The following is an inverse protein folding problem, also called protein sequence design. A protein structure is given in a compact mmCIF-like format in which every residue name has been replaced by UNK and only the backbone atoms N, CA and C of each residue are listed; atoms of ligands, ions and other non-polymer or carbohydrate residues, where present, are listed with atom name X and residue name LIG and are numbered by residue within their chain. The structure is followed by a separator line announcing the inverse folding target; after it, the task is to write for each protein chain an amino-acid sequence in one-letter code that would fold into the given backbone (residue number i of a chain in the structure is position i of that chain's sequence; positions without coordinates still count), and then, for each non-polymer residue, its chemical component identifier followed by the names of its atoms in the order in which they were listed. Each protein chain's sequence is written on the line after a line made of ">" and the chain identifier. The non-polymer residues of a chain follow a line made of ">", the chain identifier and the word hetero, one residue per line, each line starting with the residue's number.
data_IF_532637028032
#
_entry.id   IF_532637028032
#
_cell.length_a   1.000
_cell.length_b   1.000
_cell.length_c   1.000
_cell.angle_alpha   90.00
_cell.angle_beta   90.00
_cell.angle_gamma   90.00
#
_symmetry.space_group_name_H-M   'P 1'
#
loop_
_entity.id
_entity.type
_entity.pdbx_description
1 polymer ?
#
# COMPACT_ATOMS: atom_id res chain seq x y z
N UNK A 1 -26.24 21.09 -7.48
CA UNK A 1 -25.11 21.11 -7.71
C UNK A 1 -23.77 20.06 -7.32
N UNK A 2 -23.67 19.52 -8.61
CA UNK A 2 -22.75 18.10 -8.74
C UNK A 2 -21.27 18.59 -7.55
N UNK A 3 -21.53 18.22 -6.12
CA UNK A 3 -19.96 18.40 -5.49
C UNK A 3 -19.32 17.38 -6.11
N UNK A 4 -18.13 17.62 -7.18
CA UNK A 4 -17.23 17.46 -7.26
C UNK A 4 -16.11 17.94 -7.54
N UNK A 5 -14.78 17.47 -7.04
CA UNK A 5 -13.27 18.07 -6.70
C UNK A 5 -12.69 17.69 -7.70
N UNK A 6 -11.49 18.88 -8.24
CA UNK A 6 -10.56 19.06 -9.11
C UNK A 6 -9.71 17.83 -9.01
N UNK A 7 -9.23 16.97 -9.68
CA UNK A 7 -8.50 16.20 -9.71
C UNK A 7 -7.63 16.32 -10.80
N UNK A 8 -5.61 16.93 -10.19
CA UNK A 8 -4.78 17.13 -11.14
C UNK A 8 -4.05 15.81 -11.35
N UNK A 9 -3.34 15.60 -9.93
CA UNK A 9 -2.78 14.28 -10.00
C UNK A 9 -3.16 13.69 -8.43
N UNK A 10 -2.98 12.49 -8.19
CA UNK A 10 -4.13 12.15 -6.74
C UNK A 10 -3.49 10.98 -6.03
N UNK A 11 -3.42 10.65 -5.25
CA UNK A 11 -3.81 9.31 -4.52
C UNK A 11 -1.83 9.13 -4.24
N UNK A 12 -1.73 7.74 -4.26
CA UNK A 12 -0.32 7.35 -3.56
C UNK A 12 0.99 7.89 -4.83
N UNK A 13 0.46 8.41 -6.18
CA UNK A 13 1.26 8.64 -7.42
C UNK A 13 2.29 9.95 -6.92
N UNK A 14 1.52 10.75 -6.43
CA UNK A 14 1.92 12.03 -5.77
C UNK A 14 3.53 11.96 -4.98
N UNK A 15 3.92 11.01 -4.17
CA UNK A 15 4.43 10.57 -3.63
C UNK A 15 5.93 11.21 -3.88
N UNK A 16 6.86 11.24 -3.29
CA UNK A 16 8.32 11.76 -3.49
C UNK A 16 9.41 10.85 -3.71
N UNK A 17 10.16 10.62 -4.93
CA UNK A 17 10.58 9.68 -5.21
C UNK A 17 11.40 9.05 -3.93
N UNK A 18 11.54 7.48 -3.58
CA UNK A 18 12.59 7.20 -2.03
C UNK A 18 14.09 7.41 -2.00
N UNK A 19 14.47 7.68 -3.66
CA UNK A 19 15.66 7.84 -3.45
C UNK A 19 16.31 9.06 -2.56
N UNK A 20 15.61 10.42 -3.52
CA UNK A 20 15.79 11.21 -3.48
C UNK A 20 15.68 11.59 -1.23
N UNK A 21 14.37 11.17 -1.14
CA UNK A 21 14.01 11.23 0.16
C UNK A 21 15.16 10.54 0.96
N UNK A 22 15.49 9.36 0.86
CA UNK A 22 16.84 8.77 1.79
C UNK A 22 17.71 9.29 1.50
N UNK A 23 18.45 9.78 0.47
CA UNK A 23 19.45 10.93 0.60
C UNK A 23 19.48 12.29 1.36
N UNK A 24 18.36 12.77 1.60
CA UNK A 24 17.86 13.95 3.09
C UNK A 24 18.03 13.33 3.99
N UNK A 25 17.70 12.53 4.47
CA UNK A 25 17.50 11.84 5.51
C UNK A 25 18.82 10.79 6.40
N UNK A 26 19.65 10.26 5.51
CA UNK A 26 20.56 10.05 6.03
C UNK A 26 21.54 10.79 6.81
N UNK A 27 21.49 12.36 6.57
CA UNK A 27 22.24 13.18 6.50
C UNK A 27 21.81 13.90 8.30
N UNK A 28 20.09 13.60 8.42
CA UNK A 28 19.86 13.93 9.76
C UNK A 28 20.35 13.29 11.03
N UNK A 29 21.48 14.03 11.83
CA UNK A 29 21.50 13.82 13.15
C UNK A 29 20.25 13.87 14.09
N UNK A 30 19.79 12.77 14.24
CA UNK A 30 18.88 11.97 15.09
C UNK A 30 19.14 11.61 16.38
N UNK A 31 17.82 12.05 17.61
CA UNK A 31 18.27 11.47 18.47
C UNK A 31 18.13 10.30 18.43
N UNK A 32 18.84 9.19 19.21
CA UNK A 32 18.50 7.76 19.62
C UNK A 32 18.21 7.28 20.23
N UNK A 33 17.09 6.71 20.24
CA UNK A 33 16.11 5.82 21.29
C UNK A 33 16.30 4.47 21.56
N UNK A 34 16.92 3.62 22.54
CA UNK A 34 16.74 2.48 22.66
C UNK A 34 15.17 1.59 22.05
N UNK A 35 14.04 2.39 22.53
CA UNK A 35 12.98 2.35 22.95
C UNK A 35 12.19 1.92 21.31
N UNK A 36 12.76 2.74 20.33
CA UNK A 36 12.68 2.13 18.71
C UNK A 36 12.91 1.49 18.40
N UNK A 37 11.51 0.50 18.27
CA UNK A 37 12.01 -0.62 17.53
C UNK A 37 12.28 -0.94 15.74
N UNK A 38 11.31 0.18 15.64
CA UNK A 38 11.35 0.41 13.58
C UNK A 38 11.15 2.34 13.81
N UNK A 39 12.59 2.58 13.04
CA UNK A 39 12.16 3.68 12.69
C UNK A 39 12.39 4.16 10.95
N UNK A 40 12.59 5.16 10.65
CA UNK A 40 12.58 5.76 9.25
C UNK A 40 14.12 5.07 8.21
N UNK A 41 14.78 4.67 8.89
CA UNK A 41 15.92 4.00 8.56
C UNK A 41 15.52 2.42 8.28
N UNK A 42 14.74 1.86 8.65
CA UNK A 42 14.50 0.44 7.87
C UNK A 42 13.64 0.35 7.18
N UNK A 43 13.17 1.45 6.65
CA UNK A 43 12.20 1.54 5.71
C UNK A 43 10.84 0.97 5.77
N UNK A 44 10.44 0.76 6.50
CA UNK A 44 9.10 -0.28 7.01
C UNK A 44 7.63 0.97 7.23
N UNK A 45 6.34 0.33 6.52
CA UNK A 45 5.25 0.85 6.98
C UNK A 45 5.37 2.56 7.65
N UNK A 46 5.28 1.46 8.89
CA UNK A 46 5.30 2.73 9.92
C UNK A 46 6.52 2.61 11.06
N UNK A 47 6.39 3.82 11.84
CA UNK A 47 7.42 4.19 13.00
C UNK A 47 6.87 2.82 14.16
N UNK A 48 7.97 1.92 15.16
CA UNK A 48 7.12 1.02 16.05
C UNK A 48 8.20 1.44 17.49
N UNK A 49 7.37 2.17 18.34
CA UNK A 49 8.16 2.70 19.72
C UNK A 49 7.26 1.69 21.35
N UNK A 50 8.34 0.81 21.31
CA UNK A 50 8.19 0.19 22.94
C UNK A 50 7.41 1.11 24.01
N UNK A 51 6.49 0.87 24.78
CA UNK A 51 6.35 1.23 25.81
C UNK A 51 6.57 0.47 27.13
N UNK A 52 6.21 -0.74 27.02
CA UNK A 52 6.31 -2.06 27.94
C UNK A 52 7.40 -3.35 27.45
N UNK A 53 7.38 -4.45 28.01
CA UNK A 53 7.25 -5.74 27.31
C UNK A 53 5.98 -6.28 26.70
N UNK A 54 4.85 -5.84 27.00
CA UNK A 54 3.75 -6.08 25.84
C UNK A 54 3.17 -5.14 25.13
N UNK A 55 3.56 -3.96 24.93
CA UNK A 55 3.14 -2.82 24.20
C UNK A 55 4.00 -1.88 23.56
N UNK A 56 3.76 -1.92 22.39
CA UNK A 56 4.67 -0.64 21.11
C UNK A 56 3.57 -0.28 20.52
N UNK A 57 3.52 1.25 20.65
CA UNK A 57 2.70 2.09 19.28
C UNK A 57 3.56 1.97 18.42
N UNK A 58 2.59 2.30 17.33
CA UNK A 58 2.64 1.65 15.73
C UNK A 58 2.07 3.32 15.43
N UNK A 59 3.13 3.80 14.58
CA UNK A 59 2.33 5.77 14.31
C UNK A 59 2.92 5.33 12.54
N UNK A 60 2.16 6.25 12.38
CA UNK A 60 2.36 6.36 10.76
C UNK A 60 1.28 7.59 10.72
N UNK A 61 1.81 8.31 8.82
CA UNK A 61 1.09 9.79 8.34
C UNK A 61 0.75 9.42 6.90
N UNK A 62 -0.01 9.35 6.15
CA UNK A 62 -0.47 9.40 4.76
C UNK A 62 -1.41 10.11 4.53
N UNK A 63 -1.03 11.56 3.64
CA UNK A 63 -2.36 12.48 2.62
C UNK A 63 -1.68 12.83 1.55
N UNK A 64 -2.61 12.46 0.91
CA UNK A 64 -2.64 13.24 -1.10
C UNK A 64 -3.70 13.97 -1.36
N UNK A 65 -3.53 14.54 -2.71
CA UNK A 65 -4.53 15.46 -3.24
C UNK A 65 -5.29 14.08 -3.99
N UNK A 66 -6.57 14.43 -4.01
CA UNK A 66 -7.83 13.91 -4.47
C UNK A 66 -7.36 13.07 -5.82
N UNK A 67 -7.82 11.49 -6.18
CA UNK A 67 -7.73 10.75 -7.61
C UNK A 67 -9.10 10.51 -7.92
N UNK A 68 -10.51 10.95 -7.63
CA UNK A 68 -11.63 10.49 -7.59
C UNK A 68 -12.05 11.74 -7.30
N UNK A 69 -13.33 12.37 -8.23
CA UNK A 69 -14.41 13.61 -7.89
C UNK A 69 -15.37 13.33 -6.77
N UNK A 70 -16.03 11.99 -6.45
CA UNK A 70 -16.40 12.22 -5.40
C UNK A 70 -16.08 12.57 -3.77
N UNK A 71 -16.11 13.32 -3.10
CA UNK A 71 -15.31 13.43 -1.88
C UNK A 71 -15.53 12.50 -1.16
N UNK A 72 -16.56 12.03 -0.12
CA UNK A 72 -16.88 10.99 0.28
C UNK A 72 -16.10 9.71 -0.20
N UNK A 73 -16.10 9.57 -1.29
CA UNK A 73 -15.43 8.58 -1.62
C UNK A 73 -13.77 8.48 -1.60
N UNK A 74 -13.35 10.10 -1.96
CA UNK A 74 -12.41 10.50 -1.63
C UNK A 74 -11.48 10.12 -0.27
N UNK A 75 -12.01 10.61 0.80
CA UNK A 75 -12.29 10.45 2.04
C UNK A 75 -11.97 8.94 2.61
N UNK A 76 -13.25 7.78 2.42
CA UNK A 76 -12.73 6.83 2.47
C UNK A 76 -11.42 6.14 1.60
N UNK A 77 -10.91 6.33 0.68
CA UNK A 77 -10.02 5.99 -0.01
C UNK A 77 -8.63 6.31 0.95
N UNK A 78 -8.70 7.63 1.56
CA UNK A 78 -7.42 8.05 2.13
C UNK A 78 -7.36 8.15 3.45
N UNK A 79 -8.54 7.55 4.33
CA UNK A 79 -8.92 6.96 5.43
C UNK A 79 -8.14 5.35 5.20
N UNK A 80 -8.72 4.55 4.49
CA UNK A 80 -8.16 3.25 3.71
C UNK A 80 -6.97 2.76 3.89
N UNK A 81 -6.02 3.87 2.98
CA UNK A 81 -4.53 3.66 2.88
C UNK A 81 -4.04 4.21 3.89
N UNK A 82 -4.09 5.49 4.73
CA UNK A 82 -3.58 5.80 6.34
C UNK A 82 -3.45 4.78 7.11
N UNK A 83 -4.69 3.46 7.19
CA UNK A 83 -4.66 3.07 8.25
C UNK A 83 -3.83 1.17 7.60
N UNK A 84 -3.70 1.33 6.51
CA UNK A 84 -3.14 0.17 5.95
C UNK A 84 -1.78 -0.35 6.59
N UNK A 85 -1.19 0.78 6.74
CA UNK A 85 0.40 0.88 7.19
C UNK A 85 0.39 -0.04 8.79
N UNK A 86 -0.83 0.67 9.63
CA UNK A 86 -1.01 0.06 10.95
C UNK A 86 -1.11 -1.32 10.80
N UNK A 87 -1.91 -1.85 9.80
CA UNK A 87 -2.25 -3.55 9.36
C UNK A 87 -0.80 -4.16 9.06
N UNK A 88 0.13 -3.51 8.28
CA UNK A 88 1.54 -3.72 7.44
C UNK A 88 1.96 -4.39 8.43
N UNK A 89 2.39 -3.66 9.66
CA UNK A 89 3.41 -3.73 10.59
C UNK A 89 2.38 -4.83 12.00
N UNK A 90 1.51 -5.41 11.44
CA UNK A 90 0.48 -6.09 12.71
C UNK A 90 -0.24 -5.24 13.79
N UNK A 91 -0.62 -4.19 13.07
CA UNK A 91 -0.82 -3.59 14.81
C UNK A 91 -2.55 -3.62 14.63
N UNK A 92 -3.13 -2.74 15.19
CA UNK A 92 -4.64 -2.38 15.47
C UNK A 92 -4.43 -0.79 15.96
N UNK A 93 -5.03 0.02 14.95
CA UNK A 93 -5.36 1.41 15.16
C UNK A 93 -6.26 1.52 15.99
N UNK A 94 -5.44 2.45 16.69
CA UNK A 94 -6.41 3.11 18.05
C UNK A 94 -7.31 4.74 17.65
N UNK A 95 -6.59 5.62 17.29
CA UNK A 95 -6.44 6.62 17.36
C UNK A 95 -6.01 7.14 15.84
N UNK A 96 -6.97 8.19 15.60
CA UNK A 96 -6.62 9.38 14.35
C UNK A 96 -6.63 10.36 14.23
N UNK A 97 -5.81 11.30 13.41
CA UNK A 97 -5.87 12.51 13.39
C UNK A 97 -6.26 13.24 11.88
N UNK A 98 -7.05 14.07 12.08
CA UNK A 98 -7.49 14.53 10.44
C UNK A 98 -6.20 15.16 10.11
N UNK A 99 -5.70 15.45 8.56
CA UNK A 99 -4.55 16.22 7.90
C UNK A 99 -5.44 16.88 7.00
N UNK A 100 -5.57 18.40 6.90
CA UNK A 100 -6.63 18.62 5.93
C UNK A 100 -5.86 19.78 5.55
N UNK A 101 -5.45 20.11 4.09
CA UNK A 101 -5.31 21.14 3.11
C UNK A 101 -6.80 21.63 2.32
N UNK A 102 -6.70 22.88 2.78
CA UNK A 102 -8.24 23.50 2.03
C UNK A 102 -8.39 24.45 1.53
N UNK A 103 -8.65 25.14 -0.04
CA UNK A 103 -8.91 26.05 -0.61
C UNK A 103 -9.90 26.81 0.65
N UNK A 104 -9.50 28.19 0.70
CA UNK A 104 -10.75 29.12 1.37
C UNK A 104 -11.56 29.36 1.00
N UNK A 105 -11.53 29.78 -0.24
CA UNK A 105 -12.61 29.83 -1.24
C UNK A 105 -13.77 28.79 -1.85
N UNK A 106 -13.47 27.16 -1.47
CA UNK A 106 -14.02 25.92 -1.51
C UNK A 106 -15.68 26.11 -0.79
N UNK A 107 -16.34 25.27 -1.33
CA UNK A 107 -17.22 24.98 -0.45
C UNK A 107 -17.35 23.70 0.54
N UNK A 108 -17.84 24.36 1.73
CA UNK A 108 -17.10 23.74 3.33
C UNK A 108 -18.02 22.17 3.35
N UNK A 109 -18.92 22.03 2.35
CA UNK A 109 -19.81 20.84 2.41
C UNK A 109 -18.79 19.65 1.58
N UNK A 110 -18.22 20.34 1.12
CA UNK A 110 -17.09 19.36 0.14
C UNK A 110 -16.07 18.64 1.06
N UNK A 111 -15.54 19.83 2.09
CA UNK A 111 -14.70 19.29 3.17
C UNK A 111 -15.56 18.34 3.88
N UNK A 112 -16.75 18.42 4.52
CA UNK A 112 -17.58 17.57 4.98
C UNK A 112 -18.08 16.37 4.71
N UNK A 113 -18.16 16.47 3.45
CA UNK A 113 -18.53 14.85 3.18
C UNK A 113 -17.03 14.54 2.94
N UNK A 114 -15.88 14.99 2.84
CA UNK A 114 -14.15 14.00 2.90
C UNK A 114 -14.27 13.76 4.23
N UNK A 115 -14.45 14.42 4.94
CA UNK A 115 -14.18 13.94 6.70
C UNK A 115 -15.21 12.54 7.02
N UNK A 116 -16.39 12.66 6.31
CA UNK A 116 -17.59 12.05 6.36
C UNK A 116 -17.25 10.52 6.04
N UNK A 117 -16.74 10.54 4.75
CA UNK A 117 -16.02 9.18 4.19
C UNK A 117 -14.32 8.87 5.01
N UNK A 118 -13.56 9.47 5.54
CA UNK A 118 -12.72 9.14 6.06
C UNK A 118 -13.15 8.71 7.28
N UNK A 119 -14.34 9.40 8.14
CA UNK A 119 -14.44 8.85 9.36
C UNK A 119 -15.59 7.30 9.18
N UNK A 120 -16.32 7.05 8.02
CA UNK A 120 -16.65 5.73 7.72
C UNK A 120 -16.09 4.73 8.04
N UNK A 121 -14.84 5.01 7.60
CA UNK A 121 -13.58 3.91 7.74
C UNK A 121 -13.15 3.69 8.74
N UNK A 122 -12.92 5.00 9.77
CA UNK A 122 -11.93 4.87 10.83
C UNK A 122 -13.37 4.09 11.75
N UNK A 123 -14.60 4.17 11.60
CA UNK A 123 -16.04 3.37 12.27
C UNK A 123 -15.53 2.41 12.16
N UNK A 124 -15.42 1.75 10.86
CA UNK A 124 -15.49 0.25 10.08
C UNK A 124 -14.30 -0.71 11.29
N UNK A 125 -12.76 0.33 10.71
CA UNK A 125 -11.45 0.33 11.80
C UNK A 125 -11.29 -0.35 13.14
N UNK A 126 -12.79 0.32 13.92
CA UNK A 126 -12.55 0.95 15.10
C UNK A 126 -12.00 1.44 15.65
N UNK A 127 -11.48 2.60 14.83
CA UNK A 127 -10.56 3.51 14.94
C UNK A 127 -10.70 4.97 15.51
N UNK A 128 -10.30 5.49 17.05
CA UNK A 128 -11.74 6.73 17.43
C UNK A 128 -11.22 7.94 16.56
N UNK A 129 -11.71 8.69 15.69
CA UNK A 129 -11.04 10.48 15.11
C UNK A 129 -11.05 11.14 16.47
N UNK A 130 -10.32 11.88 17.07
CA UNK A 130 -9.53 12.60 18.60
C UNK A 130 -9.35 13.34 18.40
N UNK A 131 -9.21 14.19 16.72
CA UNK A 131 -9.06 15.90 16.25
C UNK A 131 -8.72 15.62 15.03
N UNK A 132 -7.40 16.87 14.96
CA UNK A 132 -7.05 17.03 13.79
C UNK A 132 -6.47 18.36 13.27
N UNK A 133 -5.72 18.53 12.18
CA UNK A 133 -5.02 20.06 11.76
C UNK A 133 -5.86 20.59 10.69
N UNK A 134 -6.07 21.42 10.35
CA UNK A 134 -6.34 22.09 9.22
C UNK A 134 -5.74 23.78 8.90
N UNK A 135 -5.27 23.60 7.43
CA UNK A 135 -4.47 24.62 6.94
C UNK A 135 -4.94 24.69 5.46
N UNK A 136 -5.23 26.65 5.18
CA UNK A 136 -5.58 27.09 4.05
C UNK A 136 -4.48 26.32 2.97
N UNK A 137 -4.37 26.44 2.00
CA UNK A 137 -3.86 25.65 0.47
C UNK A 137 -4.78 26.02 -0.77
N UNK A 138 -3.78 26.06 -2.07
CA UNK A 138 -4.15 26.07 -2.90
C UNK A 138 -4.94 24.99 -3.94
N UNK A 139 -4.84 23.93 -3.15
CA UNK A 139 -5.21 22.78 -3.18
C UNK A 139 -5.29 21.59 -2.36
N UNK A 140 -6.64 20.73 -2.35
CA UNK A 140 -7.51 19.97 -1.61
C UNK A 140 -6.40 18.63 -1.32
N UNK A 141 -5.55 18.41 0.00
CA UNK A 141 -5.35 17.46 0.54
C UNK A 141 -5.73 17.18 1.44
N UNK A 142 -6.13 15.83 1.99
CA UNK A 142 -6.50 15.08 2.92
C UNK A 142 -5.97 13.56 3.42
N UNK A 143 -5.85 13.36 4.77
CA UNK A 143 -5.54 12.25 4.78
C UNK A 143 -5.53 11.90 6.67
N UNK A 144 -4.43 11.21 7.00
CA UNK A 144 -4.65 10.88 8.45
C UNK A 144 -3.33 11.01 8.84
N UNK A 145 -3.47 10.66 10.42
CA UNK A 145 -2.17 10.65 10.71
C UNK A 145 -2.68 9.29 12.20
N UNK A 146 -2.25 8.20 12.09
CA UNK A 146 -2.80 7.25 12.71
C UNK A 146 -1.72 6.73 13.93
N UNK A 147 -2.04 6.34 14.91
CA UNK A 147 -1.84 5.61 16.07
C UNK A 147 -2.55 4.48 16.13
N UNK A 148 -1.60 2.90 16.02
CA UNK A 148 -2.40 1.70 16.57
C UNK A 148 -1.25 1.20 17.53
N UNK A 149 -1.64 0.19 18.29
CA UNK A 149 -0.96 -1.30 19.24
C UNK A 149 -0.65 -2.04 18.34
N UNK A 150 0.56 -2.95 19.01
CA UNK A 150 1.04 -4.14 18.66
C UNK A 150 1.64 -4.25 19.83
N UNK A 151 1.89 -6.09 20.24
CA UNK A 151 2.79 -6.55 20.74
C UNK A 151 4.62 -6.17 20.36
N UNK A 152 5.32 -6.40 21.36
CA UNK A 152 6.78 -5.97 20.81
C UNK A 152 7.26 -7.19 19.83
N UNK A 153 6.66 -8.30 20.07
CA UNK A 153 7.04 -9.97 19.52
C UNK A 153 6.52 -9.98 18.62
N UNK A 154 5.23 -9.17 18.44
CA UNK A 154 4.48 -9.59 16.98
C UNK A 154 4.69 -8.35 15.91
N UNK A 155 5.70 -7.67 16.11
CA UNK A 155 5.73 -6.55 14.72
C UNK A 155 6.37 -7.29 13.73
N UNK A 156 5.38 -7.12 12.48
CA UNK A 156 6.36 -7.62 11.11
C UNK A 156 6.88 -6.25 10.51
N UNK A 157 8.11 -7.06 10.36
CA UNK A 157 9.12 -5.37 9.18
C UNK A 157 8.65 -6.18 7.57
N UNK A 158 8.68 -5.42 7.04
CA UNK A 158 9.10 -5.27 5.31
C UNK A 158 9.77 -6.60 5.40
N UNK A 159 11.32 -5.72 5.68
CA UNK A 159 12.28 -7.32 5.39
C UNK A 159 12.35 -8.86 6.66
N UNK A 160 12.47 -9.69 6.45
CA UNK A 160 12.43 -10.93 6.77
C UNK A 160 12.12 -12.00 6.33
N UNK A 161 12.15 -12.17 5.00
CA UNK A 161 11.68 -13.13 4.42
C UNK A 161 12.55 -14.19 4.40
N UNK A 162 11.94 -15.65 4.28
CA UNK A 162 12.84 -16.86 4.66
C UNK A 162 13.19 -17.46 3.15
N UNK A 163 14.85 -18.33 2.59
CA UNK A 163 13.93 -18.79 1.78
C UNK A 163 12.98 -20.26 1.52
N UNK A 164 12.38 -20.22 0.72
CA UNK A 164 11.24 -21.44 0.79
C UNK A 164 10.01 -20.46 1.17
N UNK A 165 9.82 -19.57 1.32
CA UNK A 165 8.12 -18.85 1.48
C UNK A 165 7.92 -18.52 0.40
N UNK A 166 6.53 -18.81 0.70
CA UNK A 166 5.18 -18.39 -0.07
C UNK A 166 5.05 -16.87 -0.58
N UNK A 167 5.11 -16.31 -1.61
CA UNK A 167 4.99 -14.45 -1.63
C UNK A 167 3.41 -14.69 -2.13
N UNK A 168 2.24 -13.52 -1.19
CA UNK A 168 0.80 -14.07 -1.40
C UNK A 168 0.50 -12.63 -1.44
N UNK A 169 -0.30 -11.95 -2.30
CA UNK A 169 -0.86 -10.96 -2.50
C UNK A 169 -2.45 -11.32 -2.02
N UNK A 170 -2.95 -9.62 -1.47
CA UNK A 170 -4.31 -10.02 -1.46
C UNK A 170 -5.23 -8.59 -1.79
N UNK A 171 -4.92 -8.21 -3.06
CA UNK A 171 -5.71 -7.10 -3.75
C UNK A 171 -5.18 -7.13 -5.09
N UNK A 172 -5.91 -6.83 -6.36
CA UNK A 172 -4.73 -6.91 -7.32
C UNK A 172 -4.57 -5.68 -7.96
N UNK A 173 -3.86 -5.89 -8.37
CA UNK A 173 -3.11 -4.58 -9.11
C UNK A 173 -3.82 -3.86 -10.60
N UNK A 174 -2.97 -2.66 -10.38
CA UNK A 174 -3.74 -1.62 -11.44
C UNK A 174 -4.90 -0.54 -11.16
N UNK A 175 -4.40 -0.25 -10.04
CA UNK A 175 -5.23 1.25 -9.78
C UNK A 175 -4.85 1.99 -10.16
N UNK A 176 -3.30 2.21 -10.50
CA UNK A 176 -3.22 3.84 -11.20
C UNK A 176 -3.01 3.87 -13.17
N UNK A 177 -2.86 2.53 -13.30
CA UNK A 177 -3.68 2.30 -14.82
C UNK A 177 -4.97 2.94 -14.84
N UNK A 178 -5.76 2.13 -13.85
CA UNK A 178 -7.46 2.59 -14.04
C UNK A 178 -7.83 3.93 -13.70
N UNK A 179 -7.17 4.68 -12.76
CA UNK A 179 -7.09 5.79 -12.55
C UNK A 179 -6.70 7.04 -13.65
N UNK A 180 -5.97 6.75 -14.49
CA UNK A 180 -5.44 7.17 -15.26
C UNK A 180 -6.32 6.86 -16.59
N UNK A 181 -7.43 6.14 -16.88
CA UNK A 181 -7.84 6.01 -17.68
C UNK A 181 -9.29 6.54 -17.19
N UNK A 182 -9.34 6.35 -16.14
CA UNK A 182 -11.07 7.16 -15.64
C UNK A 182 -10.76 8.90 -16.01
N UNK A 183 -9.57 9.47 -15.79
CA UNK A 183 -9.39 10.55 -16.14
C UNK A 183 -9.07 11.28 -17.23
N UNK A 184 -9.10 10.21 -18.77
CA UNK A 184 -9.34 10.15 -19.69
C UNK A 184 -11.11 9.76 -20.20
N UNK A 185 -11.77 9.65 -19.28
CA UNK A 185 -13.18 9.71 -19.65
C UNK A 185 -13.20 7.97 -20.11
N UNK A 186 -12.32 7.01 -19.99
CA UNK A 186 -12.13 5.73 -20.58
C UNK A 186 -12.47 4.35 -20.04
N UNK A 187 -12.70 5.10 -18.35
CA UNK A 187 -13.38 3.93 -17.90
C UNK A 187 -14.15 3.42 -17.24
N UNK A 188 -15.15 1.99 -17.80
CA UNK A 188 -16.41 1.67 -17.69
C UNK A 188 -16.74 1.66 -16.13
N UNK A 189 -18.19 2.22 -16.00
CA UNK A 189 -19.03 1.94 -14.65
C UNK A 189 -18.31 0.96 -13.56
N UNK A 190 -18.56 -0.69 -14.62
CA UNK A 190 -18.51 -1.49 -13.45
C UNK A 190 -16.79 -1.66 -12.79
N UNK A 191 -15.90 -0.83 -14.36
CA UNK A 191 -14.53 -1.08 -13.72
C UNK A 191 -14.21 -0.04 -12.59
N UNK A 192 -15.01 0.89 -12.62
CA UNK A 192 -14.87 2.03 -11.21
C UNK A 192 -15.48 1.27 -10.03
N UNK A 193 -16.14 1.01 -10.28
CA UNK A 193 -16.93 0.38 -9.19
C UNK A 193 -16.21 -0.87 -8.17
N UNK A 194 -15.46 -2.16 -9.02
CA UNK A 194 -14.80 -3.11 -8.91
C UNK A 194 -13.40 -2.01 -8.49
N UNK A 195 -12.55 -1.34 -8.90
CA UNK A 195 -11.45 -0.55 -7.94
C UNK A 195 -11.78 -0.01 -7.22
N UNK A 196 -12.80 1.09 -6.74
CA UNK A 196 -13.11 1.73 -5.57
C UNK A 196 -13.29 0.91 -4.87
N UNK A 197 -14.22 -0.36 -4.63
CA UNK A 197 -14.67 -1.35 -3.79
C UNK A 197 -13.16 -1.92 -3.26
N UNK A 198 -12.07 -1.92 -4.33
CA UNK A 198 -10.85 -2.46 -3.83
C UNK A 198 -9.92 -1.62 -2.50
N UNK A 199 -10.04 -0.63 -3.27
CA UNK A 199 -9.37 0.61 -2.32
C UNK A 199 -9.79 1.53 -1.18
N UNK A 200 -11.49 1.15 -1.23
CA UNK A 200 -12.08 1.39 0.01
C UNK A 200 -11.74 -0.48 1.22
N UNK A 201 -11.23 -0.92 0.90
CA UNK A 201 -11.74 -2.11 1.33
C UNK A 201 -10.32 -2.36 2.49
N UNK A 202 -10.65 -2.22 3.65
CA UNK A 202 -9.65 -1.95 4.71
C UNK A 202 -8.44 -3.28 4.68
N UNK A 203 -7.10 -3.30 4.62
CA UNK A 203 -6.00 -4.84 5.09
C UNK A 203 -6.27 -5.25 6.25
N UNK A 204 -7.33 -4.73 6.82
CA UNK A 204 -7.72 -5.13 8.61
C UNK A 204 -7.77 -6.95 8.54
N UNK A 205 -9.01 -6.97 7.42
CA UNK A 205 -9.43 -8.15 7.32
C UNK A 205 -8.19 -9.29 6.81
N UNK A 206 -7.39 -9.36 5.92
CA UNK A 206 -6.16 -10.07 5.33
C UNK A 206 -5.43 -9.94 6.85
N UNK A 207 -4.95 -9.04 7.58
CA UNK A 207 -3.89 -8.71 8.38
C UNK A 207 -4.31 -9.92 9.59
N UNK A 208 -5.74 -9.62 9.85
CA UNK A 208 -6.82 -10.59 10.92
C UNK A 208 -6.29 -12.17 10.88
N UNK A 209 -6.72 -12.36 9.41
CA UNK A 209 -6.23 -13.73 9.16
C UNK A 209 -4.87 -14.16 9.30
N UNK A 210 -3.63 -13.29 8.87
CA UNK A 210 -2.30 -13.44 8.94
C UNK A 210 -1.72 -13.85 10.39
N UNK A 211 -2.40 -12.98 11.30
CA UNK A 211 -2.10 -13.47 12.86
C UNK A 211 -2.13 -14.42 13.26
N UNK A 212 -2.47 -15.59 12.79
CA UNK A 212 -2.93 -16.90 13.12
C UNK A 212 -2.19 -18.23 12.39
N UNK A 213 -0.88 -17.38 11.67
CA UNK A 213 0.04 -18.02 10.55
C UNK A 213 1.47 -17.67 11.01
N UNK A 214 2.45 -18.42 10.21
CA UNK A 214 3.59 -17.90 10.53
C UNK A 214 3.58 -16.86 9.19
N UNK A 215 3.44 -15.78 9.60
CA UNK A 215 4.26 -14.90 8.21
C UNK A 215 5.55 -13.71 8.67
N UNK A 216 6.76 -14.03 8.14
CA UNK A 216 7.58 -13.90 8.07
C UNK A 216 8.14 -12.02 7.66
N UNK A 217 7.63 -12.01 6.91
CA UNK A 217 7.35 -10.44 6.72
C UNK A 217 6.22 -9.97 5.51
N UNK A 218 6.07 -8.72 5.92
CA UNK A 218 4.55 -7.66 5.27
C UNK A 218 4.90 -6.75 5.33
N UNK A 219 4.41 -6.11 3.76
CA UNK A 219 3.88 -4.58 3.95
C UNK A 219 2.93 -4.56 2.67
N UNK A 220 2.54 -3.44 2.81
CA UNK A 220 1.09 -2.78 1.60
C UNK A 220 1.78 -2.60 0.54
N UNK A 221 1.34 -2.61 -0.57
CA UNK A 221 1.36 -2.39 -2.18
C UNK A 221 1.02 -1.04 -2.32
N UNK A 222 1.45 -0.08 -2.43
CA UNK A 222 1.17 1.57 -2.38
C UNK A 222 1.97 2.12 -3.41
N UNK A 223 2.12 3.21 -3.78
CA UNK A 223 2.72 4.30 -4.67
C UNK A 223 4.12 3.75 -5.31
N UNK A 224 4.67 2.84 -4.92
CA UNK A 224 6.17 2.19 -5.03
C UNK A 224 5.53 1.06 -5.98
N UNK A 225 4.46 0.55 -6.30
CA UNK A 225 4.46 -0.66 -6.93
C UNK A 225 5.13 -2.27 -5.97
N UNK A 226 4.40 -2.98 -6.91
CA UNK A 226 4.90 -4.70 -6.58
C UNK A 226 6.48 -4.59 -6.19
N UNK A 227 7.03 -4.85 -7.16
CA UNK A 227 8.61 -4.94 -7.66
C UNK A 227 9.57 -4.06 -6.55
N UNK A 228 9.27 -2.98 -6.25
CA UNK A 228 10.11 -1.96 -5.69
C UNK A 228 9.41 -1.63 -3.84
N UNK A 229 8.31 -2.28 -3.47
CA UNK A 229 8.21 -2.81 -2.12
C UNK A 229 8.59 -4.53 -2.33
N UNK A 230 8.26 -5.17 -3.01
CA UNK A 230 9.35 -6.70 -2.71
C UNK A 230 10.43 -6.41 -2.42
N UNK A 231 11.22 -5.87 -3.37
CA UNK A 231 12.62 -5.66 -3.51
C UNK A 231 13.09 -4.81 -1.60
N UNK A 232 12.16 -4.29 -1.39
CA UNK A 232 12.44 -3.97 0.23
C UNK A 232 12.13 -5.10 0.97
N UNK A 233 11.36 -5.90 1.15
CA UNK A 233 10.61 -7.23 1.60
C UNK A 233 12.80 -7.89 1.50
N UNK A 234 13.25 -7.98 0.68
CA UNK A 234 14.76 -8.57 0.19
C UNK A 234 15.94 -7.78 0.93
N UNK A 235 16.53 -8.89 1.83
CA UNK A 235 17.85 -8.83 2.43
C UNK A 235 19.09 -9.49 1.06
N UNK A 236 20.26 -9.20 1.97
CA UNK A 236 21.18 -9.80 1.53
C UNK A 236 21.38 -11.12 1.02
N UNK A 237 20.62 -12.32 1.98
CA UNK A 237 20.86 -13.34 1.68
C UNK A 237 19.59 -13.95 0.70
N UNK A 238 18.63 -13.53 -0.16
CA UNK A 238 17.56 -13.71 -0.29
C UNK A 238 17.03 -12.85 -1.76
N UNK A 239 16.81 -14.30 -2.77
CA UNK A 239 16.07 -13.36 -3.96
C UNK A 239 15.03 -13.69 -4.03
N UNK A 240 14.01 -13.08 -4.93
CA UNK A 240 12.21 -13.67 -4.92
C UNK A 240 12.17 -14.38 -6.89
N UNK A 241 11.31 -14.91 -6.92
CA UNK A 241 10.87 -15.52 -7.89
C UNK A 241 9.34 -15.02 -8.34
N UNK A 242 8.93 -14.12 -8.96
CA UNK A 242 7.52 -12.87 -9.25
C UNK A 242 6.92 -14.54 -10.53
N UNK A 243 5.79 -14.78 -10.22
CA UNK A 243 5.52 -15.88 -11.35
C UNK A 243 4.55 -14.89 -12.02
N UNK A 244 4.98 -14.56 -13.42
CA UNK A 244 4.06 -13.57 -14.30
C UNK A 244 2.44 -14.06 -14.53
N UNK A 245 2.23 -15.28 -14.59
CA UNK A 245 1.06 -15.68 -15.19
C UNK A 245 -0.09 -15.48 -14.00
N UNK A 246 0.51 -15.80 -12.84
CA UNK A 246 -0.01 -15.83 -11.73
C UNK A 246 -0.23 -14.28 -10.86
N UNK A 247 -0.18 -13.00 -11.76
CA UNK A 247 -0.24 -11.93 -11.20
C UNK A 247 -1.52 -11.31 -11.00
N UNK A 248 -2.31 -10.90 -10.16
CA UNK A 248 -3.88 -10.45 -10.01
C UNK A 248 -3.72 -9.01 -10.85
N UNK A 249 -4.54 -8.80 -11.53
CA UNK A 249 -4.55 -7.30 -11.68
C UNK A 249 -6.18 -6.85 -12.11
N UNK A 250 -7.02 -6.02 -12.53
CA UNK A 250 -8.07 -6.07 -12.96
C UNK A 250 -8.74 -5.81 -14.50
N UNK A 251 -9.40 -6.17 -14.82
CA UNK A 251 -9.53 -6.63 -16.63
C UNK A 251 -9.37 -6.27 -17.62
N UNK A 252 -9.58 -4.48 -17.65
CA UNK A 252 -9.07 -3.85 -18.58
C UNK A 252 -7.56 -3.12 -18.35
N UNK A 253 -6.65 -3.33 -17.54
CA UNK A 253 -5.67 -3.33 -17.53
C UNK A 253 -4.68 -3.13 -18.54
N UNK A 254 -4.78 -4.48 -19.53
CA UNK A 254 -3.87 -4.62 -20.38
C UNK A 254 -4.17 -4.01 -21.61
N UNK A 255 -5.97 -3.51 -21.81
CA UNK A 255 -6.02 -2.27 -22.76
C UNK A 255 -5.24 -0.98 -22.35
N UNK A 256 -5.25 -0.27 -20.98
CA UNK A 256 -4.62 0.39 -20.49
C UNK A 256 -3.44 0.71 -21.15
N UNK A 257 -2.76 -0.34 -20.68
CA UNK A 257 -1.21 -0.36 -21.10
C UNK A 257 -1.18 -0.09 -22.63
N UNK A 258 -1.41 -1.15 -23.50
CA UNK A 258 -1.71 -0.72 -24.58
C UNK A 258 -2.00 0.54 -25.51
N UNK A 259 -2.88 1.34 -24.52
CA UNK A 259 -3.69 2.82 -24.67
C UNK A 259 -2.45 3.92 -24.39
N UNK A 260 -1.24 3.48 -23.62
CA UNK A 260 -0.21 4.09 -22.85
C UNK A 260 -0.73 5.28 -21.43
N UNK A 261 -1.61 4.21 -20.70
CA UNK A 261 -2.24 5.65 -19.92
C UNK A 261 -1.07 4.50 -18.76
N UNK A 262 -0.02 4.91 -19.16
CA UNK A 262 0.97 4.63 -17.94
C UNK A 262 1.13 5.78 -17.14
N UNK A 263 1.51 6.02 -15.80
CA UNK A 263 2.16 6.55 -14.78
C UNK A 263 3.56 6.89 -14.70
N UNK A 264 3.83 7.97 -14.96
CA UNK A 264 4.86 8.66 -14.68
C UNK A 264 5.84 8.37 -13.02
N UNK A 265 5.08 8.07 -12.09
CA UNK A 265 5.60 7.35 -10.73
C UNK A 265 5.76 5.59 -11.15
N UNK A 266 5.56 4.79 -12.14
CA UNK A 266 5.52 3.61 -12.32
C UNK A 266 7.10 3.84 -13.29
N UNK A 267 7.50 4.76 -14.14
CA UNK A 267 8.99 5.06 -14.59
C UNK A 267 9.97 5.09 -13.67
N UNK A 268 9.56 6.24 -12.76
CA UNK A 268 10.36 6.33 -11.18
C UNK A 268 10.81 5.55 -10.27
N UNK A 269 9.47 4.47 -10.16
CA UNK A 269 9.54 3.08 -9.48
C UNK A 269 10.94 2.16 -10.21
N UNK A 270 10.44 2.07 -11.23
CA UNK A 270 11.48 1.40 -12.45
C UNK A 270 12.82 1.59 -12.11
N UNK A 271 13.00 3.19 -12.40
CA UNK A 271 14.82 3.55 -12.20
C UNK A 271 14.78 3.46 -10.45
N UNK A 272 14.24 3.40 -9.56
CA UNK A 272 14.69 2.96 -8.33
C UNK A 272 15.12 1.36 -7.99
N UNK A 273 14.87 0.45 -8.97
CA UNK A 273 15.32 -0.74 -8.96
C UNK A 273 16.11 -1.36 -10.13
N UNK A 274 16.90 -0.26 -11.06
CA UNK A 274 17.50 -0.85 -12.17
C UNK A 274 18.32 -1.49 -11.31
N UNK A 275 18.81 -2.31 -12.59
CA UNK A 275 19.41 -3.73 -12.45
C UNK A 275 19.90 -4.36 -11.61
N UNK A 276 18.64 -4.86 -10.40
CA UNK A 276 18.16 -5.43 -9.42
C UNK A 276 17.26 -6.60 -10.05
N UNK A 277 16.13 -6.52 -11.01
CA UNK A 277 15.35 -7.33 -11.40
C UNK A 277 15.42 -7.92 -13.09
N UNK A 278 15.36 -9.26 -13.02
CA UNK A 278 15.64 -10.20 -14.32
C UNK A 278 14.10 -10.15 -14.58
N UNK A 279 13.95 -9.86 -16.32
CA UNK A 279 12.51 -9.93 -16.35
C UNK A 279 12.45 -11.27 -17.51
N UNK A 280 11.93 -12.11 -17.45
CA UNK A 280 11.32 -12.87 -18.74
C UNK A 280 9.51 -13.30 -19.20
N UNK A 281 9.37 -11.62 -19.07
CA UNK A 281 7.70 -11.59 -19.81
C UNK A 281 7.65 -10.17 -20.93
N UNK A 282 6.78 -10.01 -21.01
CA UNK A 282 6.47 -8.90 -21.70
C UNK A 282 5.86 -7.83 -21.26
N UNK A 283 5.74 -6.91 -22.28
CA UNK A 283 5.40 -5.15 -21.70
C UNK A 283 4.64 -4.74 -20.98
N UNK A 284 3.32 -5.36 -20.68
CA UNK A 284 2.41 -5.45 -20.17
C UNK A 284 2.27 -5.93 -18.45
N UNK A 285 3.25 -7.06 -18.67
CA UNK A 285 3.69 -7.62 -17.12
C UNK A 285 4.31 -6.48 -16.47
N UNK A 286 5.44 -5.90 -17.38
CA UNK A 286 6.40 -5.59 -16.62
C UNK A 286 5.79 -4.13 -16.35
N UNK A 287 4.63 -3.32 -16.83
CA UNK A 287 4.19 -2.45 -16.74
C UNK A 287 3.54 -2.44 -15.26
N UNK A 288 2.55 -3.36 -15.22
CA UNK A 288 1.81 -3.76 -14.26
C UNK A 288 2.13 -3.65 -12.91
N UNK A 289 3.33 -4.25 -12.98
CA UNK A 289 4.42 -4.63 -11.50
C UNK A 289 4.84 -3.21 -11.10
N UNK A 290 4.93 -2.13 -11.78
CA UNK A 290 5.52 -1.13 -11.34
C UNK A 290 4.46 -0.25 -11.43
N UNK A 291 3.02 -0.20 -11.43
CA UNK A 291 1.54 0.28 -11.48
C UNK A 291 1.67 0.60 -10.10
N UNK A 292 1.66 2.31 -9.87
CA UNK A 292 1.48 3.10 -8.13
C UNK A 292 0.20 2.12 -8.33
N UNK A 293 0.15 2.05 -6.68
CA UNK A 293 -1.00 1.50 -6.03
C UNK A 293 -1.80 2.22 -5.28
N UNK A 294 -2.47 3.10 -5.22
CA UNK A 294 -3.46 3.78 -3.90
C UNK A 294 -4.65 2.43 -3.15
N UNK A 295 -3.98 2.53 -1.82
CA UNK A 295 -4.59 1.67 -1.09
C UNK A 295 -4.77 0.00 -1.50
N UNK A 296 -3.43 -0.23 -2.08
CA UNK A 296 -3.64 -1.65 -2.53
C UNK A 296 -3.52 -2.68 -1.04
N UNK A 297 -3.03 -3.79 -1.92
CA UNK A 297 -3.20 -5.14 -0.72
C UNK A 297 -2.06 -4.86 -0.09
N UNK A 298 -2.03 -6.40 0.87
CA UNK A 298 -0.83 -7.03 1.57
C UNK A 298 -0.34 -8.18 0.81
N UNK A 299 1.70 -7.49 0.37
CA UNK A 299 2.05 -8.38 0.12
C UNK A 299 2.93 -9.28 0.92
N UNK A 300 2.98 -10.43 1.38
CA UNK A 300 3.29 -11.12 2.34
C UNK A 300 4.39 -12.48 2.08
N UNK A 301 5.35 -13.05 2.95
CA UNK A 301 6.41 -13.56 2.85
C UNK A 301 5.56 -14.93 4.06
N UNK A 302 4.98 -15.77 3.76
CA UNK A 302 4.04 -16.64 4.76
C UNK A 302 5.40 -18.25 4.01
N UNK A 303 5.17 -18.88 5.56
CA UNK A 303 5.52 -20.24 5.60
C UNK A 303 4.77 -21.08 5.00
N UNK A 304 5.39 -22.24 3.55
CA UNK A 304 4.99 -22.64 2.93
C UNK A 304 3.93 -23.48 3.30
N UNK A 305 4.27 -24.27 4.48
CA UNK A 305 3.70 -25.50 5.17
C UNK A 305 1.82 -24.76 5.68
N UNK A 306 2.20 -23.82 6.45
CA UNK A 306 0.93 -22.85 6.47
C UNK A 306 -0.31 -22.20 5.33
N UNK A 307 0.66 -22.55 3.97
CA UNK A 307 -0.39 -21.88 3.34
C UNK A 307 -1.70 -22.40 2.48
N UNK A 308 -1.66 -23.88 2.95
CA UNK A 308 -3.34 -24.45 2.34
C UNK A 308 -4.01 -24.12 3.34
N UNK A 309 -3.69 -23.75 4.59
CA UNK A 309 -4.59 -23.56 5.96
C UNK A 309 -4.94 -22.35 5.70
N UNK A 310 -4.46 -21.28 5.23
CA UNK A 310 -4.34 -19.56 4.45
C UNK A 310 -5.33 -19.80 3.65
N UNK A 311 -4.99 -20.45 2.32
CA UNK A 311 -6.44 -20.53 1.11
C UNK A 311 -7.45 -20.77 2.09
N UNK A 312 -7.58 -21.64 2.74
CA UNK A 312 -9.32 -22.04 2.79
C UNK A 312 -9.71 -20.47 4.09
N UNK A 313 -8.42 -20.59 4.97
CA UNK A 313 -9.29 -19.13 6.03
C UNK A 313 -9.78 -18.08 5.19
N UNK A 314 -8.70 -17.69 3.88
CA UNK A 314 -8.99 -16.77 3.25
C UNK A 314 -10.90 -16.54 2.40
N UNK A 315 -10.78 -17.76 2.09
CA UNK A 315 -11.81 -18.32 1.39
C UNK A 315 -13.25 -18.42 2.05
N UNK A 316 -12.70 -18.83 3.14
CA UNK A 316 -14.26 -18.85 4.29
C UNK A 316 -14.71 -17.35 4.98
N UNK A 317 -13.58 -16.77 4.52
CA UNK A 317 -14.08 -15.13 5.04
C UNK A 317 -14.31 -14.50 3.74
N UNK A 318 -14.55 -15.05 2.41
CA UNK A 318 -14.68 -14.26 1.44
C UNK A 318 -13.51 -12.96 0.72
N UNK A 319 -12.38 -13.89 1.23
CA UNK A 319 -11.42 -12.93 1.05
C UNK A 319 -10.70 -13.23 -0.01
N UNK A 320 -9.82 -12.29 -0.96
CA UNK A 320 -8.95 -13.18 -2.10
C UNK A 320 -7.23 -13.16 -1.40
N UNK A 321 -6.98 -14.25 -1.98
CA UNK A 321 -5.13 -14.13 -1.46
C UNK A 321 -5.26 -14.96 -2.91
N UNK A 322 -3.75 -14.45 -3.50
CA UNK A 322 -3.21 -14.91 -4.92
C UNK A 322 -1.74 -15.15 -4.50
N UNK A 323 -1.21 -16.37 -4.99
CA UNK A 323 0.17 -17.01 -5.12
C UNK A 323 0.75 -16.28 -5.76
N UNK A 324 1.98 -15.69 -5.74
CA UNK A 324 2.56 -14.55 -6.56
C UNK A 324 3.81 -14.72 -7.02
N UNK A 325 3.91 -15.75 -6.06
CA UNK A 325 5.96 -15.63 -6.07
C UNK A 325 6.23 -16.81 -4.60
N UNK A 326 7.42 -17.09 -4.71
CA UNK A 326 8.49 -17.74 -3.76
C UNK A 326 9.78 -16.87 -3.38
N UNK A 327 10.34 -16.64 -2.38
CA UNK A 327 11.15 -16.56 -1.87
C UNK A 327 12.59 -17.63 -2.05
N UNK A 328 13.75 -17.38 -2.65
CA UNK A 328 14.37 -18.28 -3.27
C UNK A 328 16.12 -17.75 -2.09
N UNK A 329 16.99 -19.17 -1.89
CA UNK A 329 18.17 -18.41 -1.73
C UNK A 329 18.92 -17.35 -2.99
N UNK A 330 19.61 -16.27 -2.20
CA UNK A 330 20.22 -15.18 -3.24
C UNK A 330 21.16 -15.78 -4.08
N UNK A 331 20.34 -15.24 -5.40
CA UNK A 331 20.94 -15.01 -6.77
C UNK A 331 21.70 -13.76 -7.28
N UNK A 332 21.92 -13.91 -8.74
CA UNK A 332 22.70 -12.41 -9.16
C UNK A 332 21.51 -11.38 -9.02
N UNK A 333 20.64 -11.78 -9.51
CA UNK A 333 18.93 -10.75 -9.04
C UNK A 333 18.21 -10.71 -7.98
N UNK A 334 17.97 -9.71 -7.60
CA UNK A 334 17.12 -9.54 -6.36
C UNK A 334 15.89 -10.26 -6.81
N UNK A 335 15.04 -9.87 -8.02
CA UNK A 335 14.01 -10.50 -8.23
C UNK A 335 13.84 -10.76 -9.77
N UNK A 336 13.40 -12.16 -9.92
CA UNK A 336 13.16 -12.67 -11.09
C UNK A 336 11.68 -12.45 -11.29
N UNK A 337 11.45 -12.21 -12.58
CA UNK A 337 9.91 -12.35 -13.31
C UNK A 337 9.93 -13.19 -14.39
N UNK A 338 9.35 -14.30 -14.32
CA UNK A 338 9.41 -15.25 -15.11
C UNK A 338 8.11 -16.37 -14.88
N UNK A 339 7.52 -17.00 -15.96
CA UNK A 339 7.01 -18.43 -15.45
C UNK A 339 6.91 -18.90 -14.34
N UNK A 340 5.60 -19.56 -14.04
CA UNK A 340 5.80 -20.63 -12.64
C UNK A 340 6.63 -21.96 -12.94
N UNK A 341 7.47 -22.25 -11.81
CA UNK A 341 8.27 -23.31 -12.32
C UNK A 341 7.07 -24.44 -12.20
N UNK A 342 7.25 -25.27 -13.39
CA UNK A 342 6.19 -26.25 -13.81
C UNK A 342 6.90 -27.65 -12.76
#
# INVERSE_FOLDING_TARGET
>A
MNEKIYCKSGGCSAKLGAKKLSHILEKIDSFKDENVLVGFDSRDDAAVYQIDENHAFVSTLDFFPPMVENPYLYGQIAATNALSDIYAMNGTPKTALNIVCFPENEDLNILGKIIEGGNSKLVEAKCALVGGHSIRDDSIKYGLSVTGLVNPTDVKKNNGTQCGDVLVLTKPLGVGLTLNALRMDDCSKEMQEKVFKSMTTLNKYACDIFKKYSVHALTDVTGFGLLVHLNEMLDEKNSAVIYKDSIPYFDDCQKYVEEFYLSGAAQTNRNSVEGKIYFDCDFFTEEILFDPQTSGGLLASVSKEDLEKLEIDFKENNLELYVVGEVIDKNEYNVYVRGSKI
#
